data_IF_402744353082
#
_entry.id   IF_402744353082
#
_cell.length_a   1.000
_cell.length_b   1.000
_cell.length_c   1.000
_cell.angle_alpha   90.00
_cell.angle_beta   90.00
_cell.angle_gamma   90.00
#
_symmetry.space_group_name_H-M   'P 1'
#
loop_
_entity.id
_entity.type
_entity.pdbx_description
1 polymer ?
#
# COMPACT_ATOMS: atom_id res chain seq x y z
N UNK A 1 31.28 -47.97 -46.92
CA UNK A 1 30.00 -48.34 -46.45
C UNK A 1 29.60 -47.75 -45.71
N UNK A 2 28.93 -47.04 -45.53
CA UNK A 2 28.05 -46.08 -44.66
C UNK A 2 28.26 -46.40 -42.81
N UNK A 3 28.63 -45.27 -42.24
CA UNK A 3 28.10 -44.92 -41.19
C UNK A 3 28.37 -43.57 -40.80
N UNK A 4 26.85 -42.79 -40.75
CA UNK A 4 26.21 -41.71 -40.44
C UNK A 4 26.96 -40.89 -38.76
N UNK A 5 27.93 -40.55 -39.00
CA UNK A 5 27.72 -39.67 -37.67
C UNK A 5 26.96 -39.00 -37.30
N UNK A 6 25.90 -39.58 -35.97
CA UNK A 6 24.81 -38.18 -35.51
C UNK A 6 25.50 -37.14 -34.52
N UNK A 7 25.98 -36.13 -34.93
CA UNK A 7 25.80 -35.17 -33.87
C UNK A 7 24.97 -34.92 -33.07
N UNK A 8 25.03 -34.75 -31.41
CA UNK A 8 23.83 -34.62 -30.73
C UNK A 8 24.57 -33.11 -30.18
N UNK A 9 23.88 -31.92 -30.83
CA UNK A 9 24.22 -30.35 -30.24
C UNK A 9 23.55 -30.55 -29.12
N UNK A 10 24.14 -30.08 -27.61
CA UNK A 10 23.49 -29.99 -26.13
C UNK A 10 23.75 -28.24 -26.36
N UNK A 11 22.44 -27.83 -26.88
CA UNK A 11 21.87 -26.47 -26.79
C UNK A 11 22.45 -26.05 -25.72
N UNK A 12 22.89 -25.82 -24.54
CA UNK A 12 22.55 -25.10 -23.11
C UNK A 12 22.73 -23.53 -23.58
N UNK A 13 20.81 -23.65 -22.69
CA UNK A 13 20.86 -22.41 -22.85
C UNK A 13 20.94 -21.59 -21.34
N UNK A 14 22.43 -20.57 -21.52
CA UNK A 14 22.15 -19.97 -20.55
C UNK A 14 21.45 -18.86 -19.42
N UNK A 15 20.70 -19.40 -19.04
CA UNK A 15 19.51 -18.35 -18.87
C UNK A 15 20.37 -17.15 -17.91
N UNK A 16 20.74 -16.47 -17.77
CA UNK A 16 21.35 -15.37 -17.08
C UNK A 16 20.01 -14.36 -16.75
N UNK A 17 19.99 -15.21 -15.23
CA UNK A 17 19.09 -14.65 -14.46
C UNK A 17 19.90 -13.30 -13.57
N UNK A 18 19.67 -12.20 -14.46
CA UNK A 18 20.02 -11.01 -13.38
C UNK A 18 18.94 -10.69 -12.62
N UNK A 19 19.58 -11.23 -11.16
CA UNK A 19 18.79 -10.79 -10.00
C UNK A 19 18.55 -9.32 -9.30
N UNK A 20 18.03 -8.65 -10.26
CA UNK A 20 17.92 -7.25 -9.20
C UNK A 20 17.96 -7.25 -7.77
N UNK A 21 19.28 -7.88 -6.61
CA UNK A 21 18.92 -7.69 -6.03
C UNK A 21 18.81 -6.31 -5.32
N UNK A 22 17.47 -6.00 -4.89
CA UNK A 22 17.11 -4.73 -4.00
C UNK A 22 17.37 -5.81 -2.88
N UNK A 23 18.57 -4.67 -1.77
CA UNK A 23 18.33 -4.95 -0.44
C UNK A 23 17.00 -4.82 0.36
N UNK A 24 16.65 -5.92 0.55
CA UNK A 24 15.93 -5.59 1.71
C UNK A 24 16.80 -6.17 3.49
N UNK A 25 16.78 -5.02 4.09
CA UNK A 25 17.72 -4.51 4.93
C UNK A 25 17.39 -5.87 6.36
N UNK A 26 16.81 -6.80 5.94
CA UNK A 26 16.23 -8.11 7.20
C UNK A 26 16.10 -9.56 6.63
N UNK A 27 16.82 -9.68 7.23
CA UNK A 27 16.85 -11.38 7.07
C UNK A 27 15.68 -12.32 7.29
N UNK A 28 14.83 -11.52 8.09
CA UNK A 28 13.70 -12.29 8.37
C UNK A 28 12.85 -12.93 6.86
N UNK A 29 12.24 -14.67 7.31
CA UNK A 29 11.55 -15.03 5.86
C UNK A 29 10.11 -13.92 6.22
N UNK A 30 9.90 -13.61 5.22
CA UNK A 30 8.26 -12.79 5.72
C UNK A 30 7.44 -13.51 4.83
N UNK A 31 7.58 -14.51 4.34
CA UNK A 31 6.86 -15.91 3.72
C UNK A 31 6.63 -17.37 3.92
N UNK A 32 7.73 -17.28 5.00
CA UNK A 32 7.34 -18.38 6.00
C UNK A 32 6.46 -19.00 6.72
N UNK A 33 5.91 -20.36 6.92
CA UNK A 33 5.09 -20.08 8.52
C UNK A 33 6.17 -19.60 9.93
N UNK A 34 5.51 -19.27 10.26
CA UNK A 34 5.72 -18.63 11.92
C UNK A 34 4.82 -19.19 12.99
N UNK A 35 5.48 -19.53 13.75
CA UNK A 35 5.57 -19.87 15.27
C UNK A 35 4.63 -19.31 15.80
N UNK A 36 3.08 -19.78 16.24
CA UNK A 36 2.38 -18.69 17.00
C UNK A 36 2.54 -18.55 18.68
N UNK A 37 2.38 -17.31 18.85
CA UNK A 37 2.08 -15.99 18.42
C UNK A 37 2.58 -15.11 16.75
N UNK A 38 1.77 -15.53 16.09
CA UNK A 38 2.38 -14.72 14.58
C UNK A 38 2.91 -13.32 14.65
N UNK A 39 3.78 -12.99 13.96
CA UNK A 39 3.93 -11.20 13.47
C UNK A 39 3.73 -10.56 12.86
N UNK A 40 3.02 -9.46 12.36
CA UNK A 40 2.21 -8.66 11.09
C UNK A 40 3.71 -8.82 10.38
N UNK A 41 3.42 -7.94 9.16
CA UNK A 41 4.19 -7.55 8.36
C UNK A 41 4.69 -8.82 7.49
N UNK A 42 3.79 -9.77 7.45
CA UNK A 42 4.10 -11.10 6.86
C UNK A 42 2.88 -11.89 5.95
N UNK A 43 3.44 -13.00 5.08
CA UNK A 43 2.16 -13.26 4.30
C UNK A 43 1.26 -13.90 4.79
N UNK A 44 -0.36 -13.30 4.08
CA UNK A 44 -1.57 -14.00 4.39
C UNK A 44 -2.53 -13.78 3.57
N UNK A 45 -3.78 -14.08 3.74
CA UNK A 45 -4.74 -13.83 2.73
C UNK A 45 -5.61 -15.12 2.66
N UNK A 46 -7.01 -14.52 2.09
CA UNK A 46 -8.06 -15.81 2.49
C UNK A 46 -7.74 -17.09 1.69
N UNK A 47 -7.89 -18.01 2.31
CA UNK A 47 -7.97 -19.16 1.76
C UNK A 47 -8.62 -19.52 0.92
N UNK A 48 -9.82 -18.89 0.96
CA UNK A 48 -10.34 -19.32 -0.17
C UNK A 48 -9.84 -18.91 -1.67
N UNK A 49 -9.12 -18.07 -2.11
CA UNK A 49 -8.21 -17.14 -2.80
C UNK A 49 -7.57 -17.97 -3.97
N UNK A 50 -8.25 -19.13 -4.28
CA UNK A 50 -7.94 -20.25 -5.45
C UNK A 50 -8.61 -19.50 -6.63
N UNK A 51 -7.75 -19.75 -7.57
CA UNK A 51 -8.11 -19.84 -9.26
C UNK A 51 -8.18 -21.08 -9.93
N UNK A 52 -9.07 -21.63 -9.88
CA UNK A 52 -9.29 -23.09 -10.27
C UNK A 52 -9.38 -23.27 -11.23
N UNK A 53 -9.10 -22.29 -12.27
CA UNK A 53 -9.10 -22.80 -13.65
C UNK A 53 -7.36 -22.67 -13.96
N UNK A 54 -6.51 -22.24 -13.48
CA UNK A 54 -5.34 -21.72 -13.67
C UNK A 54 -4.20 -22.27 -12.73
N UNK A 55 -4.51 -23.38 -11.60
CA UNK A 55 -3.78 -23.92 -10.44
C UNK A 55 -2.93 -22.61 -9.37
N UNK A 56 -3.46 -21.54 -9.63
CA UNK A 56 -2.98 -19.95 -9.18
C UNK A 56 -3.79 -19.72 -7.72
N UNK A 57 -3.08 -18.92 -6.74
CA UNK A 57 -3.68 -18.39 -5.67
C UNK A 57 -3.24 -17.24 -5.73
N UNK A 58 -3.82 -16.44 -4.52
CA UNK A 58 -3.60 -15.20 -4.33
C UNK A 58 -3.07 -15.14 -2.80
N UNK A 59 -2.24 -13.88 -2.72
CA UNK A 59 -1.77 -13.31 -1.26
C UNK A 59 -1.15 -11.97 -1.07
N UNK A 60 -1.26 -11.61 -0.20
CA UNK A 60 -0.75 -10.27 0.57
C UNK A 60 0.11 -9.97 1.52
N UNK A 61 -0.21 -9.20 2.48
CA UNK A 61 0.56 -8.77 3.68
C UNK A 61 -0.35 -9.00 4.23
N UNK A 62 -0.18 -9.62 5.67
CA UNK A 62 -1.20 -9.31 7.73
C UNK A 62 -0.77 -7.69 7.73
N UNK A 63 -1.07 -6.94 7.13
CA UNK A 63 -0.66 -5.76 7.85
C UNK A 63 -0.54 -5.02 9.34
N UNK A 64 -1.54 -4.99 10.05
CA UNK A 64 -1.35 -4.37 11.47
C UNK A 64 -2.62 -5.22 12.09
N UNK A 65 -2.33 -4.97 13.47
CA UNK A 65 -3.46 -5.14 14.38
C UNK A 65 -4.44 -3.83 14.84
N UNK A 66 -4.83 -4.42 14.68
CA UNK A 66 -6.67 -3.00 15.20
C UNK A 66 -7.01 -3.18 16.36
N UNK A 67 -7.81 -2.91 16.92
CA UNK A 67 -8.90 -2.69 18.08
C UNK A 67 -10.29 -2.36 17.98
N UNK A 68 -11.19 -2.30 18.16
CA UNK A 68 -12.59 -2.16 18.62
C UNK A 68 -12.83 -1.38 20.09
N UNK A 69 -12.92 -0.35 20.04
CA UNK A 69 -13.78 0.05 21.38
C UNK A 69 -13.66 -0.83 22.70
N UNK A 70 -14.47 -2.06 22.23
CA UNK A 70 -14.62 -2.94 23.36
C UNK A 70 -13.72 -4.15 23.29
N UNK A 71 -12.16 -3.51 22.55
CA UNK A 71 -10.92 -4.57 22.91
C UNK A 71 -11.14 -5.96 22.25
N UNK A 72 -11.74 -6.01 20.84
CA UNK A 72 -11.76 -7.30 19.99
C UNK A 72 -10.70 -6.71 18.94
N UNK A 73 -9.89 -7.75 18.91
CA UNK A 73 -8.75 -7.81 17.97
C UNK A 73 -9.32 -8.05 16.77
N UNK A 74 -8.20 -7.42 15.38
CA UNK A 74 -8.63 -7.65 13.94
C UNK A 74 -7.46 -7.54 13.52
N UNK A 75 -7.06 -8.36 12.69
CA UNK A 75 -5.57 -8.03 11.56
C UNK A 75 -6.34 -7.34 10.67
N UNK A 76 -5.64 -6.00 10.30
CA UNK A 76 -6.14 -5.44 8.98
C UNK A 76 -5.38 -5.97 7.77
N UNK A 77 -5.75 -5.42 6.34
CA UNK A 77 -5.01 -5.88 5.32
C UNK A 77 -6.20 -5.06 4.11
N UNK A 78 -5.91 -5.03 3.05
CA UNK A 78 -6.37 -4.20 1.69
C UNK A 78 -7.55 -5.60 1.96
N UNK A 79 -8.87 -5.15 0.93
CA UNK A 79 -9.88 -5.38 0.71
C UNK A 79 -9.26 -6.81 -0.09
N UNK A 80 -8.80 -6.37 -1.57
CA UNK A 80 -8.38 -7.04 -2.38
C UNK A 80 -7.45 -8.60 -2.14
N UNK A 81 -6.88 -8.21 -0.46
CA UNK A 81 -6.09 -9.31 -0.28
C UNK A 81 -6.97 -10.26 0.55
N UNK A 82 -7.50 -10.01 1.10
CA UNK A 82 -8.81 -10.97 2.03
C UNK A 82 -10.48 -11.17 1.18
N UNK A 83 -10.54 -10.67 0.45
CA UNK A 83 -11.61 -10.72 -0.78
C UNK A 83 -10.98 -12.23 -1.58
N UNK A 84 -12.23 -13.30 -1.17
CA UNK A 84 -11.93 -14.09 -1.89
C UNK A 84 -12.44 -14.37 -3.65
N UNK A 85 -12.53 -14.90 -4.21
CA UNK A 85 -13.30 -14.85 -5.81
C UNK A 85 -14.46 -14.42 -5.98
N UNK A 86 -15.45 -14.69 -4.90
CA UNK A 86 -16.77 -14.26 -4.97
C UNK A 86 -16.89 -12.86 -4.02
N UNK A 87 -15.93 -12.31 -3.47
CA UNK A 87 -15.62 -11.22 -3.04
C UNK A 87 -15.31 -11.35 -1.08
N UNK A 88 -15.46 -10.54 -0.21
CA UNK A 88 -15.51 -10.72 0.93
C UNK A 88 -16.31 -11.36 1.16
N UNK A 89 -16.43 -12.34 1.74
CA UNK A 89 -17.93 -12.94 2.64
C UNK A 89 -16.96 -12.78 4.06
N UNK A 90 -18.27 -12.68 4.79
CA UNK A 90 -17.95 -12.46 6.42
C UNK A 90 -17.85 -14.21 7.17
N UNK A 91 -16.55 -14.48 7.90
CA UNK A 91 -16.53 -15.66 8.01
C UNK A 91 -15.49 -16.43 7.04
N UNK A 92 -15.08 -15.96 6.51
CA UNK A 92 -13.77 -16.54 5.15
C UNK A 92 -12.83 -16.83 5.88
N UNK A 93 -11.87 -17.85 6.39
CA UNK A 93 -10.78 -17.83 6.74
C UNK A 93 -9.56 -17.15 6.19
N UNK A 94 -8.82 -16.77 6.76
CA UNK A 94 -7.43 -16.16 6.52
C UNK A 94 -6.40 -16.79 7.64
N UNK A 95 -5.17 -17.20 6.24
CA UNK A 95 -4.53 -17.51 6.68
C UNK A 95 -2.99 -17.20 7.09
N UNK A 96 -1.96 -17.71 7.69
CA UNK A 96 -0.43 -17.32 7.83
C UNK A 96 0.37 -18.82 7.61
N UNK A 97 1.02 -18.77 6.56
CA UNK A 97 1.03 -18.16 5.53
C UNK A 97 0.12 -17.92 4.53
N UNK A 98 0.38 -17.09 3.63
CA UNK A 98 -0.69 -17.17 2.53
C UNK A 98 -0.68 -18.28 1.60
N UNK A 99 -1.82 -18.09 0.75
CA UNK A 99 -1.62 -19.16 -0.46
C UNK A 99 -0.49 -19.26 -1.16
N UNK A 100 -0.08 -18.39 -1.49
CA UNK A 100 0.95 -18.82 -2.74
C UNK A 100 2.30 -19.28 -1.94
N UNK A 101 2.63 -18.88 -0.74
CA UNK A 101 3.54 -19.11 0.14
C UNK A 101 2.97 -20.54 0.84
N UNK A 102 2.37 -21.25 0.50
CA UNK A 102 1.89 -22.47 0.91
C UNK A 102 1.61 -23.64 -0.26
N UNK A 103 1.90 -23.03 -1.47
CA UNK A 103 1.73 -23.89 -2.73
C UNK A 103 0.41 -23.87 -2.90
N UNK A 104 -0.83 -22.88 -2.67
CA UNK A 104 -1.89 -23.39 -2.79
C UNK A 104 -2.55 -24.20 -1.93
N UNK A 105 -2.30 -24.79 -1.40
CA UNK A 105 -2.10 -26.04 -0.91
C UNK A 105 -2.60 -26.10 0.60
N UNK A 106 -2.82 -24.59 1.36
CA UNK A 106 -3.11 -24.58 3.19
C UNK A 106 -4.11 -25.45 3.19
N UNK A 107 -4.26 -25.38 4.69
CA UNK A 107 -5.72 -26.25 5.13
C UNK A 107 -6.27 -24.93 6.66
N UNK A 108 -7.35 -25.73 7.24
CA UNK A 108 -8.10 -24.90 8.52
C UNK A 108 -6.73 -24.55 9.92
N UNK A 109 -5.67 -25.41 9.86
CA UNK A 109 -4.82 -25.26 10.49
C UNK A 109 -3.81 -24.04 10.74
N UNK A 110 -3.69 -23.49 9.99
CA UNK A 110 -3.06 -22.49 8.85
C UNK A 110 -3.65 -21.18 9.63
N UNK A 111 -5.38 -21.39 9.60
CA UNK A 111 -5.98 -19.97 9.97
C UNK A 111 -5.93 -19.44 11.27
N UNK A 112 -5.26 -18.14 11.20
CA UNK A 112 -5.00 -17.23 12.28
C UNK A 112 -6.56 -16.06 12.27
N UNK A 113 -7.41 -15.87 11.46
CA UNK A 113 -8.31 -15.22 11.39
C UNK A 113 -9.10 -15.24 10.58
N UNK A 114 -10.91 -15.05 10.94
CA UNK A 114 -11.97 -15.05 10.16
C UNK A 114 -12.46 -13.12 9.89
N UNK A 115 -12.37 -13.20 8.53
CA UNK A 115 -12.94 -12.18 7.90
C UNK A 115 -14.48 -11.11 8.91
N UNK A 116 -14.33 -10.24 8.66
CA UNK A 116 -15.28 -9.82 9.71
C UNK A 116 -15.88 -8.43 8.39
N UNK A 117 -15.47 -7.46 8.37
CA UNK A 117 -15.52 -6.43 7.17
C UNK A 117 -14.51 -6.30 6.17
N UNK A 118 -15.12 -5.41 5.21
CA UNK A 118 -14.08 -4.96 4.38
C UNK A 118 -14.83 -3.75 3.19
N UNK A 119 -14.62 -2.99 3.01
CA UNK A 119 -14.28 -1.98 2.18
C UNK A 119 -14.13 -1.97 0.82
N UNK A 120 -15.70 -2.37 0.40
CA UNK A 120 -15.59 -3.23 -1.25
C UNK A 120 -15.40 -1.50 -2.04
N UNK A 121 -14.24 -2.11 -3.01
CA UNK A 121 -13.81 -1.16 -4.17
C UNK A 121 -14.65 -1.04 -5.61
N UNK A 122 -15.45 0.03 -5.61
CA UNK A 122 -16.10 0.39 -6.31
C UNK A 122 -15.45 0.93 -7.86
N UNK A 123 -15.99 0.29 -9.04
CA UNK A 123 -15.33 0.59 -10.13
C UNK A 123 -16.24 1.93 -11.42
N UNK A 124 -15.31 2.21 -12.19
CA UNK A 124 -16.21 3.36 -13.06
C UNK A 124 -15.27 4.42 -12.17
N UNK A 125 -16.23 5.36 -12.30
CA UNK A 125 -16.34 7.10 -12.29
C UNK A 125 -16.77 7.54 -10.43
N UNK A 126 -16.85 6.02 -9.79
CA UNK A 126 -17.14 6.30 -8.28
C UNK A 126 -15.53 6.50 -7.47
N UNK A 127 -15.80 7.74 -6.35
CA UNK A 127 -14.51 7.47 -5.31
C UNK A 127 -14.44 6.76 -4.64
N UNK A 128 -13.11 6.24 -3.92
CA UNK A 128 -12.57 5.75 -3.22
C UNK A 128 -11.64 5.97 -2.73
N UNK A 129 -11.83 6.19 -1.24
CA UNK A 129 -11.33 6.60 -0.10
C UNK A 129 -10.00 5.23 0.65
N UNK A 130 -10.36 4.18 0.54
CA UNK A 130 -9.75 2.94 1.12
C UNK A 130 -10.02 1.52 0.37
N UNK A 131 -9.02 0.67 0.44
CA UNK A 131 -8.98 -0.78 0.01
C UNK A 131 -8.62 -1.14 0.94
N UNK A 132 -9.49 -2.11 1.87
CA UNK A 132 -9.10 -2.45 2.99
C UNK A 132 -10.36 -3.14 3.49
N UNK A 133 -9.68 -4.23 4.31
CA UNK A 133 -10.65 -5.34 5.06
C UNK A 133 -9.90 -5.69 6.56
N UNK A 134 -10.67 -6.21 7.07
CA UNK A 134 -10.18 -6.72 8.37
C UNK A 134 -11.20 -8.17 9.08
N UNK A 135 -10.08 -9.00 10.18
CA UNK A 135 -10.73 -10.25 10.01
C UNK A 135 -10.14 -10.42 12.11
N UNK A 136 -11.25 -11.15 12.22
CA UNK A 136 -11.51 -11.43 13.89
C UNK A 136 -10.25 -12.33 14.01
N UNK A 137 -9.14 -11.84 14.87
CA UNK A 137 -8.21 -12.74 15.65
C UNK A 137 -8.63 -13.92 15.95
N UNK A 138 -8.26 -15.51 15.70
CA UNK A 138 -8.28 -16.21 16.33
C UNK A 138 -7.33 -16.24 17.47
N UNK A 139 -7.82 -16.28 19.00
CA UNK A 139 -7.37 -15.96 20.17
C UNK A 139 -5.88 -17.01 20.60
N UNK A 140 -4.83 -16.50 20.62
CA UNK A 140 -3.97 -16.79 20.72
C UNK A 140 -2.74 -16.99 19.22
N UNK A 141 -2.93 -16.80 17.99
CA UNK A 141 -2.52 -16.88 17.13
C UNK A 141 -1.84 -16.13 16.58
N UNK A 142 -2.10 -15.00 17.15
CA UNK A 142 -1.42 -13.03 16.87
C UNK A 142 -1.15 -12.60 17.96
N UNK A 143 0.21 -12.03 17.69
CA UNK A 143 0.95 -11.14 18.57
C UNK A 143 -0.05 -10.29 19.09
N UNK A 144 -0.52 -10.18 20.50
CA UNK A 144 -1.41 -8.55 20.80
C UNK A 144 -0.48 -7.68 21.10
N UNK A 145 0.78 -7.51 20.62
CA UNK A 145 1.44 -6.28 21.10
C UNK A 145 1.24 -5.84 19.86
N UNK A 146 0.74 -6.11 18.51
CA UNK A 146 0.53 -5.15 16.76
C UNK A 146 2.05 -5.66 16.51
N UNK A 147 3.13 -6.50 17.06
CA UNK A 147 4.84 -6.28 16.43
C UNK A 147 4.48 -6.70 15.13
N UNK A 148 5.52 -6.03 14.37
CA UNK A 148 5.60 -6.04 13.02
C UNK A 148 6.73 -6.40 12.90
N UNK A 149 6.85 -7.52 11.70
CA UNK A 149 8.32 -8.47 11.60
C UNK A 149 9.26 -7.78 10.81
N UNK A 150 10.11 -7.13 11.78
CA UNK A 150 11.61 -6.49 11.39
C UNK A 150 11.33 -4.83 11.47
N UNK A 151 10.01 -4.43 12.19
CA UNK A 151 10.19 -3.17 12.25
C UNK A 151 9.58 -3.15 14.22
N UNK A 152 9.57 -4.50 14.55
CA UNK A 152 8.80 -4.47 16.03
C UNK A 152 7.11 -3.48 16.45
N UNK A 153 7.16 -3.07 17.62
CA UNK A 153 5.75 -2.42 17.75
C UNK A 153 5.60 -1.24 17.09
N UNK A 154 4.60 -1.04 16.17
CA UNK A 154 3.87 0.66 15.60
C UNK A 154 3.36 1.11 16.99
N UNK A 155 3.56 2.44 17.11
CA UNK A 155 2.57 3.36 17.40
C UNK A 155 1.50 3.24 17.53
N UNK A 156 0.74 3.86 18.63
CA UNK A 156 -0.67 3.86 18.64
C UNK A 156 -0.77 5.33 17.63
N UNK A 157 -0.43 6.30 17.64
CA UNK A 157 -0.47 7.68 17.58
C UNK A 157 -0.51 7.41 15.49
N UNK A 158 -1.30 8.09 15.11
CA UNK A 158 -1.31 8.50 14.03
C UNK A 158 -0.35 9.93 13.49
N UNK A 159 0.04 9.46 12.33
CA UNK A 159 0.79 11.10 11.45
C UNK A 159 -0.15 10.94 10.42
N UNK A 160 0.15 12.68 10.52
CA UNK A 160 -0.52 13.22 8.74
C UNK A 160 0.58 12.75 7.73
N UNK A 161 0.54 12.38 6.48
CA UNK A 161 1.24 12.06 5.39
C UNK A 161 1.80 13.85 5.21
N UNK A 162 2.88 13.90 5.12
CA UNK A 162 3.94 15.36 4.73
C UNK A 162 5.01 15.16 3.77
N UNK A 163 4.86 15.68 2.57
CA UNK A 163 5.51 15.59 1.56
C UNK A 163 7.01 15.82 2.68
N UNK A 164 8.22 14.82 2.68
CA UNK A 164 9.39 14.66 2.37
C UNK A 164 9.60 14.02 3.92
N UNK A 165 8.20 13.01 4.21
CA UNK A 165 8.27 12.37 5.62
C UNK A 165 8.77 11.34 5.27
N UNK A 166 9.60 10.46 6.04
CA UNK A 166 10.63 8.91 5.75
C UNK A 166 9.68 8.68 6.47
N UNK A 167 9.47 6.88 5.72
CA UNK A 167 8.36 6.13 6.22
C UNK A 167 9.10 4.86 5.86
N UNK A 168 8.79 3.80 6.41
CA UNK A 168 8.73 2.38 6.41
C UNK A 168 7.47 1.55 6.07
N UNK A 169 7.97 0.27 5.62
CA UNK A 169 6.75 -0.70 5.56
C UNK A 169 7.59 -2.14 6.00
N UNK A 170 6.64 -2.98 5.94
CA UNK A 170 7.26 -4.85 6.26
C UNK A 170 5.85 -5.37 5.43
N UNK A 171 6.74 -6.21 4.72
CA UNK A 171 5.58 -6.93 3.64
C UNK A 171 6.34 -8.06 3.12
N UNK A 172 5.41 -8.91 2.55
CA UNK A 172 5.66 -10.72 2.23
C UNK A 172 6.75 -10.49 1.21
N UNK A 173 6.73 -9.15 0.10
CA UNK A 173 7.63 -10.20 -0.86
C UNK A 173 8.98 -9.13 -0.44
N UNK A 174 8.74 -7.56 -0.40
CA UNK A 174 9.92 -6.82 -0.56
C UNK A 174 10.44 -6.82 0.74
N UNK A 175 9.98 -7.93 1.95
CA UNK A 175 10.70 -7.30 3.53
C UNK A 175 10.19 -6.19 3.99
N UNK A 176 11.07 -5.50 5.08
CA UNK A 176 11.48 -4.20 5.35
C UNK A 176 12.08 -3.18 4.44
N UNK A 177 11.18 -2.12 4.02
CA UNK A 177 11.93 -0.89 2.95
C UNK A 177 11.81 0.06 3.21
N UNK A 178 12.54 0.92 3.42
CA UNK A 178 12.06 2.89 3.57
C UNK A 178 11.90 3.54 1.97
N UNK A 179 11.32 4.63 2.30
CA UNK A 179 11.11 5.46 1.68
C UNK A 179 10.30 6.90 1.65
N UNK A 180 10.36 7.50 1.42
CA UNK A 180 9.74 9.28 1.12
C UNK A 180 8.24 9.40 0.68
N UNK A 181 7.23 9.94 1.24
CA UNK A 181 5.98 10.37 0.73
C UNK A 181 6.65 11.91 -0.07
N UNK A 182 5.85 11.53 -1.30
CA UNK A 182 6.68 12.60 -2.47
C UNK A 182 5.40 13.14 -2.91
N UNK A 183 4.01 12.80 -2.86
CA UNK A 183 2.82 13.57 -3.18
C UNK A 183 2.01 12.85 -1.89
N UNK A 184 0.79 14.30 -1.54
CA UNK A 184 -0.20 13.93 -1.01
C UNK A 184 -1.59 14.43 -1.49
N UNK A 185 -2.60 14.06 -1.21
CA UNK A 185 -4.13 14.62 -1.93
C UNK A 185 -4.39 13.86 -3.30
N UNK A 186 -3.43 13.11 -3.26
CA UNK A 186 -3.49 12.08 -4.87
C UNK A 186 -4.59 11.66 -5.42
N UNK A 187 -5.23 12.13 -6.17
CA UNK A 187 -6.40 11.44 -6.99
C UNK A 187 -5.93 10.95 -8.21
N UNK A 188 -5.94 9.22 -7.92
CA UNK A 188 -5.07 8.37 -8.77
C UNK A 188 -6.13 6.99 -9.49
N UNK A 189 -6.14 6.89 -10.68
CA UNK A 189 -6.25 5.64 -11.73
C UNK A 189 -6.08 4.30 -11.08
N UNK A 190 -6.56 3.15 -10.53
CA UNK A 190 -5.74 2.00 -10.29
C UNK A 190 -6.30 0.89 -10.90
N UNK A 191 -5.66 0.21 -11.58
CA UNK A 191 -6.04 -0.97 -12.25
C UNK A 191 -5.85 -2.01 -11.30
N UNK A 192 -7.02 -2.83 -11.82
CA UNK A 192 -7.33 -4.23 -10.34
C UNK A 192 -7.43 -4.99 -11.55
N UNK A 193 -6.82 -6.17 -11.19
CA UNK A 193 -7.01 -7.66 -12.17
C UNK A 193 -8.22 -8.15 -12.16
N UNK A 194 -8.43 -8.72 -12.80
CA UNK A 194 -10.30 -9.75 -12.07
C UNK A 194 -10.24 -10.71 -11.27
N UNK A 195 -8.39 -11.12 -11.44
CA UNK A 195 -8.07 -12.83 -10.43
C UNK A 195 -6.65 -12.63 -10.73
N UNK A 196 -6.06 -13.10 -10.02
CA UNK A 196 -4.08 -13.62 -9.53
C UNK A 196 -3.91 -14.15 -11.20
N UNK A 197 -2.97 -13.59 -11.86
CA UNK A 197 -2.20 -13.79 -12.94
C UNK A 197 -3.39 -13.82 -14.23
N UNK A 198 -4.62 -12.98 -14.11
CA UNK A 198 -5.35 -12.30 -15.23
C UNK A 198 -4.63 -11.35 -16.08
N UNK A 199 -5.28 -11.13 -17.27
CA UNK A 199 -4.98 -9.78 -17.86
C UNK A 199 -6.18 -8.90 -17.90
N UNK A 200 -7.53 -9.48 -17.42
CA UNK A 200 -8.50 -8.03 -17.43
C UNK A 200 -8.55 -7.75 -16.73
N UNK A 201 -8.16 -6.07 -16.47
CA UNK A 201 -7.84 -5.00 -15.60
C UNK A 201 -9.68 -4.50 -15.55
N UNK A 202 -9.58 -3.98 -14.50
CA UNK A 202 -10.87 -3.29 -14.23
C UNK A 202 -10.59 -1.51 -13.45
N UNK A 203 -10.56 -0.44 -13.68
CA UNK A 203 -10.19 0.56 -13.05
C UNK A 203 -11.26 1.00 -12.07
N UNK A 204 -10.86 1.73 -11.09
CA UNK A 204 -10.92 2.57 -10.02
C UNK A 204 -10.76 3.56 -9.54
N UNK A 205 -11.00 4.81 -9.37
CA UNK A 205 -10.27 5.95 -8.89
C UNK A 205 -10.44 6.52 -7.46
N UNK A 206 -9.11 6.29 -6.81
CA UNK A 206 -8.96 6.57 -5.53
C UNK A 206 -8.64 8.16 -5.20
N UNK A 207 -9.35 9.00 -4.12
CA UNK A 207 -9.21 10.46 -3.80
C UNK A 207 -8.13 10.39 -2.53
N UNK A 208 -7.30 10.69 -2.30
CA UNK A 208 -6.75 11.80 -0.92
C UNK A 208 -6.05 10.63 -0.70
N UNK A 209 -5.17 10.09 -1.95
CA UNK A 209 -3.98 9.39 -1.50
C UNK A 209 -2.52 9.84 -1.30
N UNK A 210 -1.86 8.57 -0.63
CA UNK A 210 -0.32 8.71 -0.45
C UNK A 210 0.56 8.08 -1.51
N UNK A 211 1.37 8.96 -2.65
CA UNK A 211 2.59 8.52 -3.10
C UNK A 211 3.96 8.56 -2.56
N UNK A 212 3.97 7.19 -2.19
CA UNK A 212 5.35 7.00 -1.42
C UNK A 212 6.49 6.76 -2.63
N UNK A 213 7.87 7.11 -2.85
CA UNK A 213 8.96 6.30 -3.70
C UNK A 213 9.95 6.21 -2.88
N UNK A 214 11.49 5.46 -3.33
CA UNK A 214 12.32 5.09 -2.41
C UNK A 214 13.76 5.61 -3.62
N UNK A 215 14.84 5.87 -2.72
CA UNK A 215 15.84 6.67 -3.98
C UNK A 215 16.47 5.22 -3.91
N UNK A 216 16.82 4.46 -3.11
CA UNK A 216 17.92 3.23 -3.12
C UNK A 216 17.12 2.00 -3.56
N UNK A 217 15.99 1.48 -3.32
CA UNK A 217 15.04 0.40 -3.92
C UNK A 217 13.93 0.61 -4.33
N UNK A 218 12.74 -0.63 -5.06
CA UNK A 218 11.58 -0.22 -4.89
C UNK A 218 11.15 -0.74 -3.20
N UNK A 219 10.11 0.65 -2.96
CA UNK A 219 9.59 0.31 -1.78
C UNK A 219 8.45 -0.62 -1.52
N UNK A 220 8.32 -1.09 -2.66
CA UNK A 220 7.05 -2.15 -2.64
C UNK A 220 6.88 -2.50 -3.83
N UNK A 221 6.05 -4.21 -3.86
CA UNK A 221 6.24 -5.32 -4.98
C UNK A 221 5.17 -5.73 -4.91
N UNK A 222 4.81 -6.48 -6.20
CA UNK A 222 3.09 -7.15 -6.24
C UNK A 222 3.04 -8.13 -5.15
N UNK A 223 1.87 -8.23 -4.47
CA UNK A 223 1.80 -8.69 -2.60
C UNK A 223 2.61 -8.37 -1.72
N UNK A 224 3.18 -7.15 -1.67
CA UNK A 224 2.98 -6.39 -0.54
C UNK A 224 1.72 -5.63 -0.27
N UNK A 225 0.89 -5.53 -0.83
CA UNK A 225 -0.57 -4.99 -1.02
C UNK A 225 -0.79 -5.58 0.87
N UNK A 226 -1.19 -4.44 1.83
CA UNK A 226 -2.17 -4.64 3.17
C UNK A 226 -0.78 -4.28 4.18
N UNK A 227 0.13 -3.84 3.50
CA UNK A 227 1.22 -3.66 4.82
C UNK A 227 1.19 -1.76 5.26
N UNK A 228 1.14 -2.40 6.45
CA UNK A 228 0.99 -0.97 7.29
C UNK A 228 2.23 0.00 6.74
N UNK A 229 2.28 1.35 6.70
CA UNK A 229 3.15 2.18 6.12
C UNK A 229 3.14 2.96 7.60
N UNK A 230 4.36 3.08 7.83
CA UNK A 230 4.22 3.85 9.55
C UNK A 230 5.87 5.09 9.45
N UNK A 231 6.14 5.21 10.15
CA UNK A 231 7.10 6.73 10.15
C UNK A 231 8.75 5.76 9.97
N UNK A 232 9.56 6.08 9.01
CA UNK A 232 11.10 5.76 9.27
C UNK A 232 11.77 5.93 10.60
N UNK A 233 11.22 5.46 11.81
CA UNK A 233 11.90 5.43 13.33
C UNK A 233 12.07 4.64 13.84
N UNK A 234 12.95 3.95 14.80
CA UNK A 234 13.80 3.04 15.61
C UNK A 234 12.61 2.54 16.21
N UNK A 235 12.11 2.97 16.99
CA UNK A 235 10.89 2.66 18.20
C UNK A 235 9.04 3.22 18.08
N UNK A 236 8.42 2.81 18.19
CA UNK A 236 6.77 3.04 18.16
C UNK A 236 7.06 3.94 17.05
N UNK A 237 6.85 3.77 15.49
CA UNK A 237 6.51 4.35 14.74
C UNK A 237 5.31 4.72 14.30
N UNK A 238 4.87 5.82 14.21
CA UNK A 238 3.82 6.67 13.94
C UNK A 238 2.90 5.93 12.62
N UNK A 239 1.56 5.54 12.21
CA UNK A 239 1.05 5.18 11.77
C UNK A 239 0.65 6.36 10.42
N UNK A 240 1.18 5.62 9.34
CA UNK A 240 0.77 6.76 8.05
C UNK A 240 -0.24 6.43 6.80
N UNK A 241 0.21 5.20 6.60
CA UNK A 241 -0.99 4.78 5.34
C UNK A 241 -1.12 3.12 5.87
N UNK A 242 -2.17 2.64 4.74
CA UNK A 242 -1.93 1.66 4.24
C UNK A 242 -1.43 1.03 2.80
N UNK A 243 -0.64 0.50 2.20
CA UNK A 243 -0.20 0.35 0.65
C UNK A 243 -1.34 -0.74 0.23
N UNK A 244 -1.18 -0.25 -1.10
CA UNK A 244 -2.18 -1.37 -1.35
C UNK A 244 -2.19 -1.06 -3.13
N UNK A 245 -1.29 -0.20 -3.99
CA UNK A 245 -0.96 0.00 -4.98
C UNK A 245 0.11 0.31 -5.52
N UNK A 246 0.74 -0.09 -6.65
CA UNK A 246 1.99 0.53 -7.27
C UNK A 246 2.17 0.90 -8.36
N UNK A 247 3.32 0.96 -9.07
CA UNK A 247 3.33 1.46 -10.49
C UNK A 247 5.29 1.43 -10.82
N UNK A 248 6.25 1.96 -11.33
CA UNK A 248 7.43 1.94 -11.71
C UNK A 248 7.91 3.03 -11.21
N UNK A 249 8.21 2.66 -9.51
CA UNK A 249 9.04 3.70 -8.76
C UNK A 249 8.09 4.01 -7.61
N UNK A 250 7.20 3.70 -7.55
CA UNK A 250 6.31 4.80 -7.08
C UNK A 250 4.70 3.34 -6.78
N UNK A 251 4.68 3.67 -5.17
CA UNK A 251 3.79 3.08 -4.45
C UNK A 251 2.73 3.82 -4.32
N UNK A 252 1.36 3.99 -4.01
CA UNK A 252 0.25 4.14 -3.53
C UNK A 252 -0.45 3.52 -2.00
N UNK A 253 -0.55 4.38 -1.26
CA UNK A 253 -1.22 4.14 0.07
C UNK A 253 -2.25 4.88 0.52
N UNK A 254 -3.54 4.00 1.09
CA UNK A 254 -4.64 4.50 1.03
C UNK A 254 -4.18 5.82 3.18
N UNK A 255 -4.73 6.48 2.98
CA UNK A 255 -4.28 7.40 4.33
C UNK A 255 -4.43 6.52 5.76
N UNK A 256 -3.92 6.42 6.67
CA UNK A 256 -4.59 5.44 7.87
C UNK A 256 -6.23 5.77 8.40
N UNK A 257 -5.86 7.45 8.72
CA UNK A 257 -7.28 7.97 8.86
C UNK A 257 -8.49 7.42 8.05
N UNK A 258 -8.37 7.46 6.97
CA UNK A 258 -9.50 7.23 5.35
C UNK A 258 -9.90 5.46 5.66
N UNK A 259 -9.02 4.93 5.72
CA UNK A 259 -8.97 3.24 6.48
C UNK A 259 -9.85 2.39 7.68
N UNK A 260 -9.30 3.66 8.62
CA UNK A 260 -10.36 3.33 9.68
C UNK A 260 -11.50 3.87 9.83
N UNK A 261 -11.71 5.24 9.09
CA UNK A 261 -13.27 5.59 9.03
C UNK A 261 -13.74 5.24 8.22
N UNK A 262 -13.11 4.33 6.74
CA UNK A 262 -14.32 3.11 6.32
C UNK A 262 -14.55 2.43 6.63
N UNK A 263 -13.90 1.38 7.34
CA UNK A 263 -13.93 0.69 8.19
C UNK A 263 -14.98 0.02 9.40
N UNK A 264 -14.87 1.29 9.96
CA UNK A 264 -15.53 1.65 10.92
C UNK A 264 -17.36 1.94 10.71
N UNK A 265 -17.03 3.03 9.84
CA UNK A 265 -19.02 2.90 9.20
C UNK A 265 -19.29 1.49 7.94
N UNK A 266 -18.33 0.71 7.93
CA UNK A 266 -18.74 -0.51 7.55
C UNK A 266 -19.03 -1.47 8.70
N UNK A 267 -18.44 -1.24 10.09
CA UNK A 267 -19.16 -2.48 11.24
C UNK A 267 -19.86 -1.31 11.77
N UNK A 268 -20.61 -0.34 11.41
CA UNK A 268 -21.71 0.53 12.42
C UNK A 268 -21.29 1.34 13.23
N UNK A 269 -19.66 1.45 13.38
CA UNK A 269 -19.05 3.15 14.64
C UNK A 269 -18.70 2.24 15.52
N UNK A 270 -18.36 1.18 15.52
CA UNK A 270 -17.19 0.58 16.88
C UNK A 270 -16.48 1.19 17.71
N UNK A 271 -15.74 2.23 16.88
CA UNK A 271 -14.64 2.64 17.00
C UNK A 271 -13.55 2.05 17.05
N UNK A 272 -12.82 2.39 15.92
CA UNK A 272 -11.23 1.30 15.69
C UNK A 272 -10.12 1.83 15.80
N UNK A 273 -9.03 1.28 16.26
CA UNK A 273 -7.52 2.11 16.95
C UNK A 273 -6.53 1.27 16.58
N UNK A 274 -5.42 1.48 16.11
CA UNK A 274 -4.09 0.72 15.78
C UNK A 274 -3.68 0.50 17.55
N UNK A 275 -3.74 -1.01 17.13
CA UNK A 275 -2.56 -1.85 18.58
C UNK A 275 -1.46 -1.24 18.18
N UNK A 276 -0.94 -0.81 19.18
CA UNK A 276 0.42 -0.35 19.44
C UNK A 276 1.38 -0.33 20.39
N UNK A 277 2.17 0.26 20.51
CA UNK A 277 2.54 0.72 21.74
C UNK A 277 2.61 2.36 22.33
N UNK A 278 1.74 2.75 23.64
CA UNK A 278 1.22 4.41 23.51
C UNK A 278 2.44 4.91 23.07
N UNK A 279 2.25 6.37 22.69
CA UNK A 279 3.02 7.50 22.66
C UNK A 279 3.89 7.61 23.58
N UNK A 280 5.47 6.93 23.61
CA UNK A 280 6.12 7.49 24.82
C UNK A 280 6.67 8.65 25.19
N UNK A 281 5.65 8.92 26.17
CA UNK A 281 6.05 10.27 26.69
C UNK A 281 5.95 11.67 25.73
N UNK A 282 5.70 11.93 25.01
CA UNK A 282 5.49 12.64 23.56
C UNK A 282 4.57 12.86 23.30
N UNK A 283 3.74 13.87 24.41
CA UNK A 283 2.75 14.95 23.40
C UNK A 283 1.38 14.23 23.31
N UNK A 284 0.74 13.97 24.71
CA UNK A 284 -0.70 13.74 24.64
C UNK A 284 -0.84 15.29 24.06
N UNK A 285 -2.10 15.11 22.58
CA UNK A 285 -2.83 16.48 22.76
C UNK A 285 -3.47 16.88 24.22
N UNK A 286 -2.75 17.83 24.29
CA UNK A 286 -2.90 19.13 25.21
C UNK A 286 -1.54 20.06 24.92
N UNK A 287 -2.19 20.58 24.67
CA UNK A 287 -1.08 21.99 24.05
C UNK A 287 -0.27 22.10 24.99
N UNK A 288 0.97 22.10 24.37
CA UNK A 288 1.93 23.00 24.65
C UNK A 288 3.03 22.15 23.34
N UNK A 289 3.27 22.49 22.07
CA UNK A 289 4.46 22.46 20.98
C UNK A 289 5.72 22.41 22.55
N UNK A 290 6.84 21.54 22.17
CA UNK A 290 8.16 21.89 22.16
C UNK A 290 8.11 22.76 20.27
N UNK A 291 9.40 23.85 20.89
CA UNK A 291 9.29 24.60 19.51
C UNK A 291 9.69 23.61 18.45
N UNK A 292 9.11 23.23 17.19
CA UNK A 292 9.01 23.06 15.85
C UNK A 292 8.75 24.52 15.42
N UNK A 293 9.33 25.09 14.86
CA UNK A 293 8.73 26.28 14.23
C UNK A 293 8.04 26.10 13.70
N UNK A 294 6.51 26.86 14.33
CA UNK A 294 5.71 26.59 13.94
C UNK A 294 4.88 27.51 12.65
N UNK A 295 5.66 28.51 12.58
CA UNK A 295 5.68 29.90 11.50
C UNK A 295 6.18 28.44 10.24
N UNK A 296 7.52 28.06 10.33
CA UNK A 296 7.80 27.36 8.68
C UNK A 296 6.64 25.97 8.70
N UNK A 297 6.43 25.63 9.73
CA UNK A 297 4.73 24.36 10.02
C UNK A 297 3.41 24.99 9.19
N UNK A 298 3.37 25.64 9.95
CA UNK A 298 2.02 26.34 9.09
C UNK A 298 2.51 27.24 7.94
N UNK A 299 3.08 27.98 7.59
CA UNK A 299 3.84 28.16 6.19
C UNK A 299 3.49 27.08 5.05
N UNK A 300 4.25 25.94 5.54
CA UNK A 300 4.46 24.55 4.68
C UNK A 300 3.12 24.02 4.45
N UNK A 301 1.80 24.22 5.57
CA UNK A 301 0.25 23.86 5.82
C UNK A 301 0.15 24.59 4.31
N UNK A 302 0.09 26.01 4.64
CA UNK A 302 -0.51 26.94 4.10
C UNK A 302 0.04 26.71 2.24
N UNK A 303 1.03 26.81 1.69
CA UNK A 303 1.74 26.39 0.85
C UNK A 303 0.97 25.07 -0.04
N UNK A 304 0.81 23.58 1.03
CA UNK A 304 -0.07 22.90 0.10
C UNK A 304 -1.30 23.06 0.23
N UNK A 305 -1.63 23.98 1.30
CA UNK A 305 -3.40 23.61 0.81
C UNK A 305 -3.41 24.51 -0.68
N UNK A 306 -2.72 25.60 -1.01
CA UNK A 306 -3.01 26.38 -2.34
C UNK A 306 -2.80 25.36 -3.38
N UNK A 307 -1.68 24.40 -3.30
CA UNK A 307 -1.76 23.11 -4.22
C UNK A 307 -2.74 22.39 -4.41
N UNK A 308 -3.07 21.79 -3.31
CA UNK A 308 -4.56 21.55 -3.07
C UNK A 308 -5.70 21.78 -3.71
N UNK A 309 -5.81 22.79 -3.21
CA UNK A 309 -7.18 23.77 -3.67
C UNK A 309 -6.97 24.09 -5.22
N UNK A 310 -5.86 23.82 -5.80
CA UNK A 310 -5.47 23.97 -7.37
C UNK A 310 -6.21 22.97 -7.61
N UNK A 311 -5.58 21.87 -7.28
CA UNK A 311 -5.81 20.56 -7.85
C UNK A 311 -6.95 20.11 -8.12
N UNK A 312 -7.46 20.31 -6.56
CA UNK A 312 -8.92 19.52 -6.49
C UNK A 312 -10.29 20.56 -7.95
N UNK A 313 -9.94 21.51 -7.75
CA UNK A 313 -10.43 22.33 -9.09
C UNK A 313 -10.94 21.85 -10.61
N UNK A 314 -9.37 21.15 -10.29
CA UNK A 314 -9.25 20.68 -11.49
C UNK A 314 -8.75 19.37 -12.40
N UNK A 315 -8.72 18.82 -11.47
CA UNK A 315 -8.88 17.45 -11.49
C UNK A 315 -9.82 16.43 -12.35
N UNK A 316 -10.71 16.46 -12.07
CA UNK A 316 -11.61 16.33 -13.47
C UNK A 316 -11.28 16.28 -14.68
N UNK A 317 -10.81 17.73 -15.16
CA UNK A 317 -10.31 18.23 -16.40
C UNK A 317 -9.05 17.21 -16.41
N UNK A 318 -7.95 17.38 -15.59
CA UNK A 318 -6.74 16.39 -15.72
C UNK A 318 -6.55 14.97 -15.88
N UNK A 319 -7.86 14.55 -15.40
CA UNK A 319 -8.19 12.72 -15.19
C UNK A 319 -8.72 12.80 -16.88
N UNK A 320 -9.68 13.55 -17.72
CA UNK A 320 -9.74 13.00 -18.48
C UNK A 320 -9.04 13.06 -20.22
N UNK A 321 -7.48 13.90 -19.56
CA UNK A 321 -6.58 14.07 -20.45
C UNK A 321 -6.26 12.37 -20.63
N UNK A 322 -5.91 12.18 -22.41
CA UNK A 322 -5.62 10.60 -22.44
C UNK A 322 -4.07 10.33 -21.97
N UNK A 323 -4.15 9.53 -21.64
CA UNK A 323 -2.29 8.87 -20.75
C UNK A 323 -2.38 9.90 -19.60
N UNK A 324 -3.14 10.37 -18.80
CA UNK A 324 -3.06 10.77 -17.56
C UNK A 324 -3.51 9.87 -16.76
N UNK A 325 -2.57 9.55 -15.44
CA UNK A 325 -3.21 8.22 -14.56
C UNK A 325 -3.60 8.78 -13.57
N UNK A 326 -3.48 10.16 -13.01
CA UNK A 326 -3.43 10.57 -11.46
C UNK A 326 -3.40 11.88 -11.41
N UNK A 327 -3.26 13.00 -10.31
CA UNK A 327 -2.80 13.55 -9.96
C UNK A 327 -2.88 13.93 -8.64
N UNK A 328 -1.39 15.41 -8.11
CA UNK A 328 -1.92 15.32 -6.56
C UNK A 328 -0.94 16.33 -6.31
N UNK A 329 -0.36 16.60 -5.08
CA UNK A 329 0.37 17.74 -4.72
C UNK A 329 1.61 17.45 -4.44
N UNK A 330 2.93 17.85 -4.48
CA UNK A 330 3.97 17.64 -4.07
C UNK A 330 4.73 18.66 -4.43
N UNK A 331 6.08 18.61 -4.43
CA UNK A 331 7.47 19.83 -3.91
C UNK A 331 7.23 20.47 -5.54
N UNK A 332 7.67 21.65 -5.81
CA UNK A 332 8.12 22.18 -6.86
C UNK A 332 9.67 21.72 -7.32
N UNK A 333 9.72 21.11 -8.33
CA UNK A 333 11.30 21.40 -8.79
C UNK A 333 12.02 22.39 -8.86
N UNK A 334 11.05 23.55 -8.98
CA UNK A 334 11.98 24.68 -8.90
C UNK A 334 12.44 25.33 -7.85
N UNK A 335 11.43 25.54 -6.74
CA UNK A 335 11.71 26.23 -5.55
C UNK A 335 10.83 25.13 -4.67
N UNK A 336 12.00 24.37 -3.64
CA UNK A 336 11.40 23.26 -3.19
C UNK A 336 10.47 23.54 -1.89
N UNK A 337 10.65 24.88 -1.79
CA UNK A 337 9.66 25.71 -0.40
C UNK A 337 8.51 26.23 -0.89
N UNK A 338 7.78 25.55 -2.39
CA UNK A 338 6.68 25.84 -2.99
C UNK A 338 5.98 24.69 -2.94
N UNK A 339 4.67 24.45 -3.45
CA UNK A 339 3.83 23.08 -3.89
C UNK A 339 3.74 23.11 -5.69
N UNK A 340 3.21 21.87 -6.05
CA UNK A 340 3.03 21.96 -7.20
C UNK A 340 1.88 20.95 -7.29
N UNK A 341 1.20 21.07 -8.26
CA UNK A 341 0.18 20.35 -9.15
C UNK A 341 1.28 18.86 -9.38
N UNK A 342 1.24 17.88 -9.33
CA UNK A 342 1.76 16.75 -9.59
C UNK A 342 0.77 16.10 -10.58
N UNK A 343 1.20 15.84 -11.94
CA UNK A 343 0.49 15.03 -13.25
C UNK A 343 1.33 13.71 -13.13
N UNK A 344 0.55 12.82 -13.09
CA UNK A 344 1.11 11.28 -13.17
C UNK A 344 0.11 10.74 -14.28
N UNK A 345 1.24 10.17 -15.68
CA UNK A 345 1.14 10.21 -16.69
C UNK A 345 1.84 8.27 -16.96
N UNK A 346 1.19 7.70 -17.67
CA UNK A 346 1.57 6.24 -17.88
C UNK A 346 2.91 6.57 -19.01
N UNK A 347 2.69 7.35 -19.87
CA UNK A 347 4.22 7.88 -20.30
C UNK A 347 4.16 9.46 -20.93
N UNK A 348 5.47 9.96 -20.55
CA UNK A 348 5.50 11.05 -21.02
C UNK A 348 6.53 11.49 -22.22
N UNK A 349 5.29 12.18 -23.22
CA UNK A 349 5.62 12.49 -24.39
C UNK A 349 5.15 13.91 -24.59
N UNK A 350 6.10 14.46 -25.77
CA UNK A 350 5.88 15.74 -26.01
C UNK A 350 4.79 16.30 -26.47
N UNK A 351 4.12 14.97 -27.43
CA UNK A 351 2.18 15.25 -27.84
C UNK A 351 1.38 15.49 -26.38
N UNK A 352 1.71 14.74 -25.32
CA UNK A 352 1.33 14.74 -24.46
C UNK A 352 1.17 15.64 -23.47
N UNK A 353 2.26 16.36 -23.28
CA UNK A 353 2.69 17.59 -22.75
C UNK A 353 2.08 18.72 -23.28
N UNK A 354 1.71 18.95 -24.70
CA UNK A 354 1.06 19.98 -25.51
C UNK A 354 -0.48 20.06 -24.90
N UNK A 355 -1.13 18.95 -24.05
CA UNK A 355 -2.41 18.85 -23.89
C UNK A 355 -2.17 19.00 -21.86
N UNK A 356 -1.30 18.70 -21.52
CA UNK A 356 -1.00 19.28 -19.83
C UNK A 356 -0.68 20.76 -19.61
N UNK A 357 -1.40 21.92 -18.45
CA UNK A 357 -0.64 23.27 -18.41
C UNK A 357 0.43 22.86 -17.48
N UNK A 358 0.98 23.79 -18.19
CA UNK A 358 2.41 24.30 -17.32
C UNK A 358 2.41 24.83 -15.56
N UNK A 359 1.07 25.43 -15.68
CA UNK A 359 0.25 25.78 -14.34
C UNK A 359 -0.66 26.01 -13.84
N UNK A 360 -0.93 25.79 -12.86
CA UNK A 360 -2.94 26.02 -12.59
C UNK A 360 -2.85 26.65 -11.40
N UNK A 361 -3.87 27.45 -11.76
CA UNK A 361 -4.59 28.48 -10.57
C UNK A 361 -2.63 29.57 -9.71
N UNK A 362 -2.11 29.37 -10.93
CA UNK A 362 -0.64 30.27 -10.56
C UNK A 362 0.18 29.00 -10.02
N UNK A 363 -0.02 27.64 -9.21
CA UNK A 363 0.76 26.67 -8.80
C UNK A 363 1.21 26.27 -10.13
N UNK A 364 2.61 25.74 -9.78
CA UNK A 364 2.95 25.03 -11.39
C UNK A 364 2.91 23.58 -11.15
N UNK A 365 2.73 23.28 -12.58
CA UNK A 365 2.58 21.81 -12.73
C UNK A 365 3.77 21.01 -13.04
N UNK A 366 3.76 19.69 -12.90
CA UNK A 366 4.73 18.94 -13.00
C UNK A 366 4.25 17.64 -13.50
N UNK A 367 4.48 17.00 -14.72
CA UNK A 367 4.70 15.78 -15.75
C UNK A 367 5.44 14.94 -14.69
N UNK A 368 5.09 13.60 -14.34
CA UNK A 368 5.66 12.85 -13.82
C UNK A 368 5.15 11.44 -14.27
N UNK A 369 6.16 10.69 -14.92
CA UNK A 369 5.77 9.23 -15.62
C UNK A 369 6.31 8.11 -14.39
N UNK A 370 4.67 7.86 -14.07
CA UNK A 370 4.63 6.47 -13.42
C UNK A 370 4.31 5.12 -14.27
N UNK A 371 3.92 5.34 -15.44
CA UNK A 371 3.30 3.72 -16.04
C UNK A 371 2.38 3.84 -15.24
N UNK A 372 0.88 2.92 -15.29
CA UNK A 372 0.02 2.69 -14.86
C UNK A 372 0.33 2.36 -13.39
N UNK A 373 -0.78 2.41 -12.67
CA UNK A 373 -0.37 2.06 -10.86
C UNK A 373 -1.53 0.76 -11.23
N UNK A 374 -1.11 -0.20 -10.47
CA UNK A 374 -2.27 -1.29 -10.31
C UNK A 374 -2.01 -2.17 -8.83
N UNK A 375 -3.12 -2.39 -8.53
CA UNK A 375 -3.50 -3.49 -7.07
C UNK A 375 -2.83 -5.03 -7.57
N UNK A 376 -1.92 -5.41 -6.72
CA UNK A 376 -1.35 -6.70 -7.00
C UNK A 376 -1.84 -7.04 -5.44
#
# INVERSE_FOLDING_TARGET
>A
MNHALVCFAIVGVCLTALTNLAVADDPADHRGVQDRPIQLGTSGGNLTSLVKRMGGCCSGTLGALIQSSTSNLFILSNYHVFAGPKGAIVGDPITQPGLIDGDCALGQSNVVANLTAGVKVLFGRNLNHADAAIASVVTGDVDTTGSILGIGQPGSQIVLPTLGLGVKKSGRTSGVTQGTVTAVDVTVVIEYVKSCGSSHVRKATFVNQIIITSSFANFGQGGDSGSLVVEDVDTCPGVVGLLFAGSQGSVVANPITDVLAALDASMGGVGLSIVGCPAGGGAELNSIAAPVDTRRSGLAASVFARGSKAKSKHEDALLQVTGVVGCGVGRSRQNPSESSVEIFVEKDSSALRQHLPSSIDGVPCQVVETGVFRAY
#
